data_IF_198332362222
#
_entry.id   IF_198332362222
#
_cell.length_a   1.000
_cell.length_b   1.000
_cell.length_c   1.000
_cell.angle_alpha   90.00
_cell.angle_beta   90.00
_cell.angle_gamma   90.00
#
_symmetry.space_group_name_H-M   'P 1'
#
loop_
_entity.id
_entity.type
_entity.pdbx_description
1 polymer ?
#
# COMPACT_ATOMS: atom_id res chain seq x y z
N UNK A 1 -15.25 17.08 7.37
CA UNK A 1 -16.39 16.52 7.85
C UNK A 1 -16.45 14.97 7.70
N UNK A 2 -17.16 14.93 6.26
CA UNK A 2 -17.01 13.30 6.16
C UNK A 2 -15.54 12.85 5.49
N UNK A 3 -15.43 11.23 5.45
CA UNK A 3 -14.08 10.80 5.15
C UNK A 3 -14.04 11.14 3.10
N UNK A 4 -12.99 10.76 2.92
CA UNK A 4 -13.17 10.95 1.64
C UNK A 4 -12.97 9.34 1.33
N UNK A 5 -13.16 8.75 -0.29
CA UNK A 5 -12.98 7.93 -0.84
C UNK A 5 -11.54 7.38 -1.66
N UNK A 6 -10.66 6.56 -1.60
CA UNK A 6 -9.51 6.68 -1.79
C UNK A 6 -9.51 4.96 -2.38
N UNK A 7 -9.38 4.64 -3.75
CA UNK A 7 -9.33 3.36 -4.75
C UNK A 7 -7.45 3.21 -4.18
N UNK A 8 -7.40 1.75 -4.08
CA UNK A 8 -5.78 1.20 -4.25
C UNK A 8 -5.97 -0.01 -5.11
N UNK A 9 -4.92 0.26 -5.66
CA UNK A 9 -4.74 -1.10 -6.93
C UNK A 9 -2.91 -1.34 -6.51
N UNK A 10 -3.02 -2.36 -5.48
CA UNK A 10 -1.83 -2.75 -4.91
C UNK A 10 -1.31 -4.03 -5.55
N UNK A 11 -0.13 -3.59 -6.70
CA UNK A 11 0.25 -4.31 -7.78
C UNK A 11 1.85 -4.91 -7.49
N UNK A 12 1.98 -5.47 -7.71
CA UNK A 12 3.31 -6.60 -7.54
C UNK A 12 4.59 -5.31 -7.52
N UNK A 13 4.57 -4.31 -8.50
CA UNK A 13 5.76 -3.27 -8.72
C UNK A 13 5.15 -1.75 -8.72
N UNK A 14 4.07 -1.58 -8.19
CA UNK A 14 3.52 -0.50 -8.39
C UNK A 14 2.30 -0.08 -7.74
N UNK A 15 2.05 0.92 -6.74
CA UNK A 15 1.23 1.55 -6.41
C UNK A 15 0.11 2.61 -6.74
N UNK A 16 -1.41 2.29 -7.09
CA UNK A 16 -1.96 3.17 -7.21
C UNK A 16 -2.81 3.56 -6.48
N UNK A 17 -3.22 5.08 -5.36
CA UNK A 17 -3.96 5.38 -5.10
C UNK A 17 -4.67 6.28 -5.54
N UNK A 18 -5.91 6.25 -5.72
CA UNK A 18 -7.24 7.37 -6.47
C UNK A 18 -7.58 7.60 -5.88
N UNK A 19 -7.64 9.14 -5.57
CA UNK A 19 -8.29 10.09 -4.61
C UNK A 19 -9.25 11.13 -5.40
N UNK A 20 -10.37 10.42 -4.82
CA UNK A 20 -12.30 10.93 -5.29
C UNK A 20 -12.18 12.26 -5.00
N UNK A 21 -11.87 12.80 -4.24
CA UNK A 21 -12.20 13.93 -3.64
C UNK A 21 -11.56 14.77 -4.65
N UNK A 22 -10.14 14.75 -4.79
CA UNK A 22 -9.19 15.60 -5.44
C UNK A 22 -9.41 14.97 -7.08
N UNK A 23 -10.16 14.40 -7.19
CA UNK A 23 -9.65 13.14 -8.56
C UNK A 23 -8.74 13.12 -9.29
N UNK A 24 -7.30 12.81 -8.17
CA UNK A 24 -5.81 12.48 -8.99
C UNK A 24 -5.85 10.83 -8.42
N UNK A 25 -4.80 10.83 -9.62
CA UNK A 25 -4.27 9.19 -8.80
C UNK A 25 -2.75 9.32 -8.50
N UNK A 26 -2.21 8.74 -7.70
CA UNK A 26 -0.95 8.96 -7.63
C UNK A 26 -0.12 7.34 -7.65
N UNK A 27 0.74 7.10 -7.87
CA UNK A 27 1.74 6.20 -8.47
C UNK A 27 2.81 6.35 -7.26
N UNK A 28 3.30 4.76 -7.36
CA UNK A 28 4.93 4.47 -6.32
C UNK A 28 4.93 3.21 -6.59
N UNK A 29 5.92 3.20 -6.28
CA UNK A 29 6.30 1.83 -6.65
C UNK A 29 6.85 1.10 -5.19
N UNK A 30 6.46 -0.36 -5.70
CA UNK A 30 5.58 -1.03 -4.30
C UNK A 30 6.98 -1.62 -3.87
N UNK A 31 7.73 -0.66 -3.71
CA UNK A 31 9.04 -1.06 -2.58
C UNK A 31 9.91 -0.39 -1.43
N UNK A 32 10.27 -1.03 -0.21
CA UNK A 32 10.67 -0.06 0.67
C UNK A 32 12.22 -0.61 1.21
N UNK A 33 12.90 0.55 1.95
CA UNK A 33 14.02 0.58 2.32
C UNK A 33 13.74 0.46 3.80
N UNK A 34 14.56 -0.66 4.51
CA UNK A 34 14.27 -0.38 5.84
C UNK A 34 16.25 -0.81 6.52
N UNK A 35 16.04 0.36 7.47
CA UNK A 35 17.62 0.03 8.20
C UNK A 35 17.60 -0.41 9.54
N UNK A 36 18.89 -1.07 9.39
CA UNK A 36 18.86 -2.09 11.04
C UNK A 36 17.72 -2.64 10.92
N UNK A 37 17.02 -3.35 10.25
CA UNK A 37 15.33 -4.29 10.32
C UNK A 37 14.41 -3.61 11.13
N UNK A 38 14.42 -2.07 11.39
CA UNK A 38 13.17 -1.80 12.19
C UNK A 38 12.81 -0.37 11.46
N UNK A 39 14.09 0.35 10.91
CA UNK A 39 13.18 1.90 10.65
C UNK A 39 13.12 2.36 8.93
N UNK A 40 12.54 2.84 9.08
CA UNK A 40 12.09 3.28 7.07
C UNK A 40 13.22 3.91 7.04
N UNK A 41 14.08 3.74 5.70
CA UNK A 41 14.67 4.44 5.31
C UNK A 41 14.24 5.34 4.07
N UNK A 42 13.19 4.57 3.27
CA UNK A 42 12.87 5.17 1.96
C UNK A 42 11.85 4.44 1.76
N UNK A 43 10.94 4.56 0.72
CA UNK A 43 9.88 4.17 -0.03
C UNK A 43 9.79 4.62 -1.36
N UNK A 44 9.34 3.78 -1.89
CA UNK A 44 8.41 4.07 -3.40
C UNK A 44 9.92 4.27 -4.34
N UNK A 45 9.88 4.93 -4.96
CA UNK A 45 11.48 5.78 -6.18
C UNK A 45 12.66 5.40 -5.61
N UNK A 46 12.38 5.73 -4.00
CA UNK A 46 13.63 6.44 -3.50
C UNK A 46 14.32 5.19 -2.86
N UNK A 47 13.59 4.19 -2.32
CA UNK A 47 13.80 2.71 -2.21
C UNK A 47 14.06 2.05 -3.58
N UNK A 48 13.56 1.92 -4.38
CA UNK A 48 14.36 1.08 -5.50
C UNK A 48 15.53 1.90 -6.09
N UNK A 49 15.59 3.13 -6.16
CA UNK A 49 17.22 3.32 -6.34
C UNK A 49 18.33 3.09 -5.85
N UNK A 50 18.09 2.70 -4.32
CA UNK A 50 18.78 2.13 -3.58
C UNK A 50 18.68 0.15 -3.78
N UNK A 51 18.24 -0.22 -5.30
CA UNK A 51 18.26 -1.56 -5.24
C UNK A 51 19.17 -1.98 -5.67
N UNK A 52 20.03 -3.50 -4.84
CA UNK A 52 21.33 -3.51 -5.11
C UNK A 52 22.34 -2.99 -5.27
N UNK A 53 22.22 -1.56 -5.00
CA UNK A 53 23.36 -0.95 -4.45
C UNK A 53 23.29 -0.10 -2.63
N UNK A 54 22.16 -0.70 -2.03
CA UNK A 54 22.43 -0.15 -0.97
C UNK A 54 23.45 -0.81 0.57
N UNK A 55 23.68 -0.03 0.89
CA UNK A 55 24.76 -0.56 2.52
C UNK A 55 24.26 -1.53 3.24
N UNK A 56 25.47 -2.51 3.66
CA UNK A 56 24.99 -3.34 4.38
C UNK A 56 23.86 -3.56 5.45
N UNK A 57 23.78 -2.01 6.27
CA UNK A 57 22.39 -2.02 7.16
C UNK A 57 21.62 -1.87 6.33
N UNK A 58 21.09 -1.48 5.14
CA UNK A 58 19.70 -1.46 4.55
C UNK A 58 19.23 -2.13 3.89
N UNK A 59 18.25 -3.06 3.77
CA UNK A 59 17.33 -4.00 3.24
C UNK A 59 16.36 -3.36 2.39
N UNK A 60 16.58 -3.79 0.93
CA UNK A 60 15.15 -3.35 -0.35
C UNK A 60 14.42 -4.57 -0.21
N UNK A 61 13.40 -4.28 0.48
CA UNK A 61 12.13 -5.13 0.34
C UNK A 61 11.08 -4.92 -0.56
N UNK A 62 10.75 -6.03 -1.43
CA UNK A 62 9.54 -5.88 -2.48
C UNK A 62 8.37 -6.64 -1.52
N UNK A 63 7.34 -6.05 -0.79
CA UNK A 63 6.76 -6.53 -0.32
C UNK A 63 5.44 -7.40 -0.94
N UNK A 64 5.27 -7.21 -2.06
CA UNK A 64 3.98 -7.78 -2.87
C UNK A 64 4.57 -8.78 -3.91
N UNK A 65 4.40 -10.08 -4.13
CA UNK A 65 4.82 -10.83 -5.11
C UNK A 65 3.61 -11.91 -5.94
N UNK A 66 3.55 -11.51 -7.53
CA UNK A 66 2.76 -12.14 -8.19
C UNK A 66 1.27 -11.68 -7.64
N UNK A 67 1.09 -10.59 -7.35
CA UNK A 67 -0.30 -10.08 -7.18
C UNK A 67 -0.58 -10.14 -5.84
N UNK A 68 -0.09 -10.84 -4.56
CA UNK A 68 -0.28 -11.31 -3.87
C UNK A 68 0.71 -10.65 -2.34
N UNK A 69 0.27 -10.30 -1.23
CA UNK A 69 1.21 -9.88 -0.19
C UNK A 69 2.20 -10.71 0.36
N UNK A 70 3.51 -11.26 0.19
CA UNK A 70 4.50 -11.95 0.29
C UNK A 70 5.12 -11.49 1.80
N UNK A 71 4.91 -10.29 2.20
CA UNK A 71 6.18 -9.51 3.46
C UNK A 71 4.67 -8.70 3.98
N UNK A 72 3.59 -8.85 4.44
CA UNK A 72 2.73 -8.76 5.19
C UNK A 72 3.08 -7.10 6.34
N UNK A 73 3.88 -6.78 6.49
CA UNK A 73 4.54 -6.22 7.55
C UNK A 73 4.97 -5.10 7.38
N UNK A 74 5.39 -5.25 6.13
CA UNK A 74 6.50 -4.54 5.61
C UNK A 74 5.26 -3.68 4.52
N UNK A 75 4.35 -4.68 4.01
CA UNK A 75 3.76 -3.95 2.90
C UNK A 75 2.44 -2.67 4.05
N UNK A 76 2.44 -3.33 5.03
CA UNK A 76 1.54 -2.55 6.27
C UNK A 76 2.29 -1.08 6.41
N UNK A 77 3.60 -1.02 6.94
CA UNK A 77 4.42 -0.26 6.70
C UNK A 77 4.34 0.70 5.44
N UNK A 78 4.77 0.06 4.42
CA UNK A 78 4.78 0.82 3.08
C UNK A 78 3.66 1.56 2.92
N UNK A 79 2.19 1.25 3.08
CA UNK A 79 1.36 1.81 2.70
C UNK A 79 0.84 2.68 3.62
N UNK A 80 1.25 2.31 4.82
CA UNK A 80 0.84 3.29 5.73
C UNK A 80 1.23 4.83 5.80
N UNK A 81 3.26 4.57 5.55
CA UNK A 81 3.53 5.14 5.40
C UNK A 81 3.19 6.45 3.90
N UNK A 82 3.21 6.05 2.82
CA UNK A 82 2.57 6.52 1.64
C UNK A 82 1.48 6.92 2.17
N UNK A 83 0.08 6.50 2.45
CA UNK A 83 -1.36 6.98 2.72
C UNK A 83 -1.02 8.45 3.90
N UNK A 84 -0.13 8.29 4.32
CA UNK A 84 0.27 9.33 5.35
C UNK A 84 0.94 11.17 4.86
N UNK A 85 1.74 10.38 3.71
CA UNK A 85 2.36 11.69 3.17
C UNK A 85 0.97 12.75 2.29
N UNK A 86 -0.33 11.99 1.95
CA UNK A 86 -1.38 12.56 1.50
C UNK A 86 -2.01 13.13 2.82
N UNK A 87 -2.60 14.11 1.68
CA UNK A 87 -3.66 14.91 3.17
C UNK A 87 -5.08 14.53 3.09
N UNK A 88 -5.73 13.92 4.04
CA UNK A 88 -6.78 12.80 4.65
C UNK A 88 -7.70 13.55 5.38
N UNK A 89 -8.61 13.10 5.38
CA UNK A 89 -9.93 13.61 6.48
C UNK A 89 -9.40 13.16 7.93
N UNK A 90 -9.61 13.97 8.56
CA UNK A 90 -9.71 13.40 9.95
C UNK A 90 -10.81 13.04 10.80
N UNK A 91 -11.51 12.47 9.63
CA UNK A 91 -13.07 11.37 10.23
C UNK A 91 -12.57 10.20 9.52
N UNK A 92 -11.48 10.06 8.97
CA UNK A 92 -11.04 8.09 8.62
C UNK A 92 -11.53 8.50 6.98
N UNK A 93 -11.29 7.34 6.36
CA UNK A 93 -11.59 7.55 5.00
C UNK A 93 -12.07 6.15 4.99
N UNK A 94 -12.84 5.95 3.33
CA UNK A 94 -13.25 4.57 2.73
C UNK A 94 -12.29 4.42 1.88
N UNK A 95 -11.81 2.70 1.70
CA UNK A 95 -11.03 2.53 0.49
C UNK A 95 -11.28 1.70 -0.26
N UNK A 96 -11.38 1.37 -1.44
CA UNK A 96 -11.66 0.47 -2.41
C UNK A 96 -10.40 -0.17 -2.90
N UNK A 97 -10.37 -1.53 -2.31
CA UNK A 97 -9.10 -1.88 -2.84
C UNK A 97 -9.29 -2.91 -3.86
N UNK A 98 -8.38 -2.48 -4.98
CA UNK A 98 -8.58 -3.60 -5.91
C UNK A 98 -7.68 -5.04 -5.65
N UNK A 99 -8.30 -6.16 -6.02
CA UNK A 99 -7.19 -7.58 -6.21
C UNK A 99 -7.53 -8.07 -7.16
N UNK A 100 -6.59 -9.30 -7.02
CA UNK A 100 -6.45 -9.94 -8.73
C UNK A 100 -8.01 -11.21 -8.52
N UNK A 101 -8.42 -11.59 -9.46
CA UNK A 101 -9.84 -12.21 -9.72
C UNK A 101 -8.99 -13.73 -8.91
N UNK A 102 -7.83 -14.06 -9.20
CA UNK A 102 -7.37 -15.58 -8.71
C UNK A 102 -7.72 -15.91 -7.32
N UNK A 103 -7.30 -14.38 -6.17
CA UNK A 103 -7.14 -14.67 -5.21
C UNK A 103 -8.03 -15.25 -4.24
N UNK A 104 -7.62 -16.08 -3.44
CA UNK A 104 -8.11 -16.59 -2.18
C UNK A 104 -8.81 -15.99 -1.43
N UNK A 105 -10.07 -16.39 -0.52
CA UNK A 105 -10.49 -15.64 0.47
C UNK A 105 -9.74 -15.32 1.37
N UNK A 106 -8.71 -16.26 1.71
CA UNK A 106 -8.01 -15.64 2.76
C UNK A 106 -6.76 -14.61 2.61
N UNK A 107 -6.74 -14.53 1.63
CA UNK A 107 -5.45 -13.33 0.73
C UNK A 107 -6.77 -12.15 0.43
N UNK A 108 -8.03 -12.24 -0.08
CA UNK A 108 -8.73 -11.48 0.26
C UNK A 108 -8.91 -10.62 1.72
N UNK A 109 -9.51 -11.38 3.05
CA UNK A 109 -9.04 -10.83 4.26
C UNK A 109 -7.39 -10.69 4.47
N UNK A 110 -6.67 -11.09 3.52
CA UNK A 110 -5.36 -10.38 4.35
C UNK A 110 -5.07 -8.77 3.58
N UNK A 111 -5.69 -8.42 2.86
CA UNK A 111 -5.86 -7.05 1.93
C UNK A 111 -6.52 -6.48 2.62
N UNK A 112 -7.72 -6.80 3.34
CA UNK A 112 -8.85 -5.95 4.01
C UNK A 112 -7.70 -5.68 5.47
N UNK A 113 -7.43 -6.36 5.90
CA UNK A 113 -6.29 -6.47 7.10
C UNK A 113 -5.31 -5.11 6.91
N UNK A 114 -5.06 -5.60 5.96
CA UNK A 114 -3.57 -4.95 5.60
C UNK A 114 -4.10 -3.07 5.44
N UNK A 115 -5.13 -3.00 5.20
CA UNK A 115 -5.99 -1.07 4.85
C UNK A 115 -6.14 -1.01 6.03
N UNK A 116 -7.27 -1.80 7.25
CA UNK A 116 -8.02 -1.86 8.44
C UNK A 116 -6.86 -1.34 9.55
N UNK A 117 -5.87 -2.03 9.33
CA UNK A 117 -4.46 -1.75 10.33
C UNK A 117 -3.40 -1.09 10.04
N UNK A 118 -3.50 -0.66 8.84
CA UNK A 118 -2.77 0.67 8.69
C UNK A 118 -2.82 1.67 9.73
N UNK A 119 -1.76 2.87 9.26
CA UNK A 119 -2.19 3.83 9.93
C UNK A 119 -2.79 4.76 8.97
N UNK A 120 -3.93 4.65 7.96
CA UNK A 120 -4.64 5.33 7.35
C UNK A 120 -5.45 5.35 7.74
N UNK A 121 -6.07 5.02 9.20
CA UNK A 121 -7.44 5.48 9.79
C UNK A 121 -8.72 5.26 8.70
N UNK A 122 -8.84 3.62 8.55
CA UNK A 122 -9.85 3.60 7.40
C UNK A 122 -11.21 3.30 8.21
N UNK A 123 -12.15 4.02 7.83
CA UNK A 123 -13.83 4.27 8.30
C UNK A 123 -14.20 2.50 7.88
N UNK A 124 -13.58 1.93 6.73
CA UNK A 124 -14.66 1.09 5.81
C UNK A 124 -13.38 0.42 5.11
N UNK A 125 -13.46 -0.96 4.50
CA UNK A 125 -12.45 -1.13 3.34
C UNK A 125 -13.71 -2.28 2.47
N UNK A 126 -13.12 -1.90 0.89
CA UNK A 126 -14.43 -2.87 0.36
C UNK A 126 -13.30 -3.94 -0.52
N UNK A 127 -13.41 -4.44 -1.19
CA UNK A 127 -12.73 -5.73 -1.90
C UNK A 127 -13.39 -5.70 -3.26
N UNK A 128 -12.64 -5.32 -4.05
CA UNK A 128 -13.28 -5.67 -6.10
C UNK A 128 -12.09 -6.07 -6.45
N UNK A 129 -12.61 -6.87 -7.43
CA UNK A 129 -11.89 -7.62 -8.25
C UNK A 129 -11.58 -7.16 -9.57
N UNK A 130 -10.41 -6.85 -9.47
CA UNK A 130 -10.13 -6.04 -11.14
C UNK A 130 -10.63 -6.30 -12.36
N UNK A 131 -10.53 -7.77 -12.43
CA UNK A 131 -11.63 -8.30 -13.64
C UNK A 131 -13.39 -7.50 -13.63
N UNK A 132 -13.74 -7.05 -12.53
CA UNK A 132 -14.84 -6.64 -12.41
C UNK A 132 -15.21 -5.22 -13.09
N UNK A 133 -14.14 -4.49 -12.67
CA UNK A 133 -13.93 -3.10 -11.79
C UNK A 133 -14.35 -1.96 -13.88
#
# INVERSE_FOLDING_TARGET
MFGNIYGLDLGTYEIKVFDKKQDKICRERDVIAIKNKKNIFAIGDKAYEMYEKAPDDIEVVFPMKSGVIARFDNMQTLLGTLLRTKKRSVWGSEYVVAVPTDVTEVEKKAFCDLVLHSEAKAKSVRIVERGLA
#
